data_IF_930651864359
#
_entry.id   IF_930651864359
#
_cell.length_a   1.000
_cell.length_b   1.000
_cell.length_c   1.000
_cell.angle_alpha   90.00
_cell.angle_beta   90.00
_cell.angle_gamma   90.00
#
_symmetry.space_group_name_H-M   'P 1'
#
loop_
_entity.id
_entity.type
_entity.pdbx_description
1 polymer ?
#
# COMPACT_ATOMS: atom_id res chain seq x y z
N UNK A 1 9.40 -36.30 83.26
CA UNK A 1 10.85 -36.21 83.21
C UNK A 1 11.64 -35.65 81.48
N UNK A 2 11.99 -34.95 81.71
CA UNK A 2 13.14 -34.38 80.51
C UNK A 2 12.64 -35.49 79.24
N UNK A 3 12.72 -34.89 77.62
CA UNK A 3 12.52 -32.89 77.30
C UNK A 3 12.16 -33.06 75.44
N UNK A 4 11.35 -32.32 74.98
CA UNK A 4 11.35 -32.26 73.81
C UNK A 4 12.75 -31.99 72.70
N UNK A 5 12.98 -32.54 71.59
CA UNK A 5 13.45 -32.01 70.93
C UNK A 5 13.21 -31.62 69.66
N UNK A 6 13.30 -30.43 69.02
CA UNK A 6 12.70 -29.68 67.98
C UNK A 6 13.80 -30.00 66.59
N UNK A 7 13.04 -30.85 65.56
CA UNK A 7 13.74 -30.58 63.97
C UNK A 7 13.24 -29.59 63.43
N UNK A 8 13.52 -28.67 62.85
CA UNK A 8 13.30 -27.56 62.41
C UNK A 8 13.30 -28.12 60.80
N UNK A 9 12.36 -28.29 59.77
CA UNK A 9 12.40 -27.72 58.70
C UNK A 9 12.42 -26.42 57.84
N UNK A 10 12.99 -26.13 57.67
CA UNK A 10 12.90 -25.19 56.66
C UNK A 10 12.35 -24.89 55.61
N UNK A 11 10.80 -24.71 55.16
CA UNK A 11 10.33 -24.25 53.84
C UNK A 11 10.87 -22.91 53.92
N UNK A 12 11.43 -22.76 52.44
CA UNK A 12 12.51 -21.33 51.68
C UNK A 12 10.81 -21.28 51.03
N UNK A 13 10.06 -20.78 51.10
CA UNK A 13 9.18 -19.55 50.18
C UNK A 13 10.15 -19.17 49.25
N UNK A 14 10.16 -19.29 48.26
CA UNK A 14 10.33 -18.46 46.78
C UNK A 14 9.28 -17.93 46.79
N UNK A 15 9.31 -16.44 46.49
CA UNK A 15 8.07 -15.75 46.18
C UNK A 15 7.47 -15.86 44.71
N UNK A 16 6.26 -16.52 44.74
CA UNK A 16 5.67 -16.52 42.80
C UNK A 16 6.00 -15.10 42.33
N UNK A 17 6.45 -13.82 42.64
CA UNK A 17 6.46 -12.66 41.83
C UNK A 17 7.60 -13.12 40.86
N UNK A 18 8.67 -13.81 40.98
CA UNK A 18 9.99 -13.44 39.89
C UNK A 18 9.17 -14.57 38.63
N UNK A 19 8.64 -15.77 38.82
CA UNK A 19 7.98 -16.52 37.73
C UNK A 19 6.95 -15.79 36.88
N UNK A 20 6.22 -14.94 37.42
CA UNK A 20 5.36 -13.89 36.86
C UNK A 20 5.72 -12.93 35.85
N UNK A 21 7.03 -12.45 36.35
CA UNK A 21 7.96 -11.20 35.95
C UNK A 21 8.30 -11.63 34.53
N UNK A 22 8.95 -13.13 34.96
CA UNK A 22 9.53 -14.07 33.43
C UNK A 22 8.94 -14.31 32.64
N UNK A 23 8.11 -14.39 32.92
CA UNK A 23 6.26 -15.14 32.33
C UNK A 23 6.49 -13.60 31.09
N UNK A 24 6.14 -12.43 31.78
CA UNK A 24 5.60 -11.18 30.76
C UNK A 24 6.81 -10.95 30.14
N UNK A 25 8.34 -10.83 30.96
CA UNK A 25 9.56 -10.81 29.91
C UNK A 25 9.29 -11.71 28.34
N UNK A 26 8.85 -13.27 28.92
CA UNK A 26 9.05 -14.16 27.81
C UNK A 26 7.92 -13.63 26.67
N UNK A 27 6.78 -13.26 27.33
CA UNK A 27 5.72 -12.68 26.11
C UNK A 27 5.74 -11.81 25.53
N UNK A 28 7.04 -10.79 26.28
CA UNK A 28 6.98 -9.57 25.58
C UNK A 28 8.11 -9.69 24.15
N UNK A 29 9.24 -10.54 24.64
CA UNK A 29 10.39 -11.13 23.74
C UNK A 29 9.58 -11.62 22.56
N UNK A 30 8.48 -12.49 23.18
CA UNK A 30 7.71 -13.50 22.03
C UNK A 30 6.85 -12.82 21.17
N UNK A 31 6.16 -11.45 21.89
CA UNK A 31 5.43 -10.45 20.89
C UNK A 31 6.33 -9.78 20.23
N UNK A 32 7.94 -9.60 20.17
CA UNK A 32 8.39 -9.38 18.58
C UNK A 32 7.24 -9.95 17.13
N UNK A 33 5.75 -8.85 17.52
CA UNK A 33 5.12 -9.79 16.07
C UNK A 33 5.76 -9.68 15.34
N UNK A 34 6.12 -11.16 14.89
CA UNK A 34 7.09 -10.93 13.36
C UNK A 34 6.43 -10.46 11.90
N UNK A 35 6.85 -9.45 11.36
CA UNK A 35 6.40 -8.46 10.65
C UNK A 35 5.52 -9.13 9.23
N UNK A 36 4.25 -9.42 9.15
CA UNK A 36 3.50 -10.61 7.87
C UNK A 36 4.79 -10.40 6.78
N UNK A 37 4.51 -11.50 6.26
CA UNK A 37 5.97 -11.76 5.01
C UNK A 37 5.72 -10.77 4.00
N UNK A 38 6.12 -10.34 3.32
CA UNK A 38 6.17 -9.21 1.81
C UNK A 38 5.49 -10.29 0.81
N UNK A 39 4.45 -9.74 0.11
CA UNK A 39 4.30 -10.92 -1.11
C UNK A 39 5.43 -10.82 -1.51
N UNK A 40 5.48 -11.67 -2.74
CA UNK A 40 6.82 -12.30 -3.71
C UNK A 40 6.56 -10.88 -4.71
N UNK A 41 7.73 -10.35 -5.85
CA UNK A 41 7.69 -9.43 -6.36
C UNK A 41 7.46 -10.41 -7.74
N UNK A 42 6.33 -9.01 -8.45
CA UNK A 42 5.62 -9.13 -9.37
C UNK A 42 6.76 -8.85 -11.12
N UNK A 43 7.81 -8.59 -11.11
CA UNK A 43 8.71 -8.35 -11.68
C UNK A 43 10.18 -9.27 -11.69
N UNK A 44 10.33 -10.60 -12.10
CA UNK A 44 11.86 -10.40 -12.29
C UNK A 44 12.71 -10.46 -10.64
N UNK A 45 11.85 -11.09 -9.71
CA UNK A 45 12.26 -11.17 -8.15
C UNK A 45 12.63 -9.69 -8.06
N UNK A 46 12.86 -8.52 -8.90
CA UNK A 46 13.08 -6.98 -8.23
C UNK A 46 11.99 -6.72 -6.96
N UNK A 47 13.11 -6.11 -5.74
CA UNK A 47 12.07 -5.54 -4.36
C UNK A 47 11.68 -4.55 -4.40
N UNK A 48 11.99 -3.75 -5.36
CA UNK A 48 11.49 -2.36 -5.63
C UNK A 48 11.27 -1.96 -7.21
N UNK A 49 10.03 -1.61 -7.65
CA UNK A 49 9.80 -1.32 -9.26
C UNK A 49 9.52 -0.28 -9.05
N UNK A 50 9.91 0.70 -10.58
CA UNK A 50 9.07 1.76 -11.52
C UNK A 50 7.94 1.39 -11.95
N UNK A 51 7.06 2.09 -12.04
CA UNK A 51 5.64 2.08 -12.91
C UNK A 51 5.76 3.18 -13.77
N UNK A 52 5.23 3.34 -14.81
CA UNK A 52 4.71 4.32 -15.68
C UNK A 52 3.62 4.39 -16.34
N UNK A 53 2.29 5.12 -15.61
CA UNK A 53 1.08 5.56 -16.10
C UNK A 53 0.65 7.31 -16.44
N UNK A 54 1.50 7.47 -17.36
CA UNK A 54 1.34 9.05 -18.09
C UNK A 54 1.17 9.13 -19.74
N UNK A 55 0.14 9.90 -19.93
CA UNK A 55 -0.48 9.68 -21.16
C UNK A 55 0.80 10.16 -22.69
N UNK A 56 1.53 9.57 -22.36
CA UNK A 56 2.96 10.07 -23.10
C UNK A 56 3.41 9.58 -24.82
N UNK A 57 2.30 8.65 -25.03
CA UNK A 57 1.46 8.02 -26.48
C UNK A 57 1.51 9.28 -27.35
N UNK A 58 0.31 9.83 -26.80
CA UNK A 58 0.77 11.19 -27.44
C UNK A 58 1.45 12.01 -27.82
N UNK A 59 2.54 11.82 -27.04
CA UNK A 59 4.00 12.56 -27.91
C UNK A 59 4.20 12.03 -29.33
N UNK A 60 4.06 10.90 -28.89
CA UNK A 60 4.33 9.84 -30.51
C UNK A 60 3.65 10.33 -31.65
N UNK A 61 2.10 10.26 -31.05
CA UNK A 61 1.06 10.07 -32.06
C UNK A 61 0.79 11.69 -32.26
N UNK A 62 1.04 12.35 -31.91
CA UNK A 62 1.11 14.13 -32.56
C UNK A 62 2.22 15.01 -33.17
N UNK A 63 3.43 14.23 -31.96
CA UNK A 63 4.71 15.45 -32.72
C UNK A 63 5.94 14.71 -33.19
N UNK A 64 5.48 12.78 -33.30
CA UNK A 64 6.47 11.91 -33.20
C UNK A 64 7.84 11.82 -32.22
N UNK A 65 7.32 12.92 -31.15
CA UNK A 65 8.45 12.91 -29.82
C UNK A 65 8.75 11.28 -28.95
N UNK A 66 9.60 10.03 -29.38
CA UNK A 66 9.40 9.19 -28.45
C UNK A 66 10.27 9.44 -27.74
N UNK A 67 9.57 8.71 -26.05
CA UNK A 67 10.26 9.02 -24.91
C UNK A 67 10.89 7.52 -25.00
N UNK A 68 12.09 7.14 -24.17
CA UNK A 68 12.65 6.07 -23.62
C UNK A 68 12.12 5.71 -22.01
N UNK A 69 11.31 4.84 -21.97
CA UNK A 69 11.12 4.22 -20.54
C UNK A 69 11.40 2.88 -20.38
N UNK A 70 12.54 2.38 -20.61
CA UNK A 70 13.07 1.44 -20.35
C UNK A 70 13.88 0.82 -19.09
N UNK A 71 13.61 1.87 -18.09
CA UNK A 71 13.79 2.15 -17.24
C UNK A 71 12.68 1.63 -16.03
N UNK A 72 11.60 1.81 -16.33
CA UNK A 72 10.63 1.06 -16.20
C UNK A 72 9.46 -0.08 -15.96
N UNK A 73 9.60 -0.62 -15.36
CA UNK A 73 9.23 -2.03 -15.23
C UNK A 73 7.83 -2.72 -15.51
N UNK A 74 7.23 -1.94 -15.72
CA UNK A 74 5.60 -1.98 -16.22
C UNK A 74 4.93 -0.71 -16.53
N UNK A 75 4.59 -0.84 -17.31
CA UNK A 75 4.13 0.75 -18.34
C UNK A 75 2.53 0.28 -18.63
N UNK A 76 1.96 1.70 -18.21
CA UNK A 76 0.28 1.64 -19.20
C UNK A 76 0.04 3.10 -19.29
N UNK A 77 -0.97 3.78 -19.73
CA UNK A 77 -1.48 4.56 -20.58
C UNK A 77 -2.76 5.50 -19.45
N UNK A 78 -2.73 6.36 -19.11
CA UNK A 78 -3.98 6.64 -18.58
C UNK A 78 -5.74 7.27 -19.54
N UNK A 79 -5.40 7.21 -20.78
CA UNK A 79 -5.81 7.06 -22.48
C UNK A 79 -6.85 6.45 -22.05
N UNK A 80 -7.98 6.69 -22.51
CA UNK A 80 -9.63 6.15 -22.41
C UNK A 80 -9.79 5.05 -23.49
N UNK A 81 -8.38 5.11 -24.78
CA UNK A 81 -9.09 4.24 -25.41
C UNK A 81 -7.62 3.09 -24.96
N UNK A 82 -6.81 3.26 -24.42
CA UNK A 82 -5.31 2.32 -23.95
C UNK A 82 -6.22 0.82 -23.55
N UNK A 83 -5.67 0.03 -23.61
CA UNK A 83 -6.34 -1.44 -23.26
C UNK A 83 -5.50 -2.32 -23.06
N UNK A 84 -5.11 -2.89 -22.77
CA UNK A 84 -4.67 -4.33 -22.15
C UNK A 84 -3.05 -3.88 -21.53
N UNK A 85 -3.48 -2.60 -20.65
CA UNK A 85 -1.75 -2.42 -19.72
C UNK A 85 -1.45 -2.55 -19.01
N UNK A 86 -0.52 -2.91 -18.59
CA UNK A 86 -0.09 -3.32 -17.29
C UNK A 86 0.33 -2.51 -16.06
N UNK A 87 -0.15 -1.24 -16.58
CA UNK A 87 -0.78 -0.55 -15.57
C UNK A 87 -1.99 -0.29 -16.10
N UNK A 88 -3.37 -0.84 -15.56
CA UNK A 88 -4.64 -0.10 -16.46
C UNK A 88 -5.25 0.54 -14.62
N UNK A 89 -5.60 2.13 -15.37
CA UNK A 89 -6.09 2.87 -14.16
C UNK A 89 -7.99 3.10 -14.45
N UNK A 90 -8.88 2.56 -13.46
CA UNK A 90 -10.40 2.72 -14.03
C UNK A 90 -10.84 4.03 -13.04
N UNK A 91 -10.84 5.33 -14.20
CA UNK A 91 -11.60 7.06 -13.76
C UNK A 91 -12.73 5.76 -13.40
N UNK A 92 -13.76 7.16 -12.73
CA UNK A 92 -14.45 7.20 -12.44
C UNK A 92 -16.19 6.90 -13.63
N UNK A 93 -15.79 7.19 -15.22
CA UNK A 93 -16.47 6.85 -16.28
C UNK A 93 -16.04 5.47 -16.38
N UNK A 94 -15.21 4.84 -16.25
CA UNK A 94 -14.30 3.53 -16.96
C UNK A 94 -14.23 2.35 -16.53
N UNK A 95 -15.33 2.13 -15.46
CA UNK A 95 -15.85 0.90 -14.38
C UNK A 95 -17.53 0.69 -14.01
N UNK A 96 -18.09 0.62 -14.55
CA UNK A 96 -19.31 0.63 -13.96
C UNK A 96 -20.18 1.60 -13.68
N UNK A 97 -21.24 1.87 -12.84
CA UNK A 97 -22.11 3.15 -13.20
C UNK A 97 -21.92 3.02 -11.26
N UNK A 98 -20.59 4.42 -12.18
CA UNK A 98 -20.09 4.97 -10.33
C UNK A 98 -21.14 6.14 -9.78
N UNK A 99 -21.57 6.05 -9.07
CA UNK A 99 -22.11 7.55 -8.61
C UNK A 99 -21.74 8.68 -8.37
N UNK A 100 -21.91 9.72 -8.90
CA UNK A 100 -21.40 11.26 -8.73
C UNK A 100 -22.46 12.48 -8.57
N UNK A 101 -21.77 13.70 -8.23
CA UNK A 101 -22.49 14.80 -7.94
C UNK A 101 -21.31 15.98 -9.73
N UNK A 102 -22.02 15.97 -10.60
CA UNK A 102 -21.25 17.38 -11.65
C UNK A 102 -21.33 18.84 -10.31
N UNK A 103 -20.03 19.55 -10.93
CA UNK A 103 -20.03 20.86 -10.11
C UNK A 103 -21.06 21.76 -10.15
N UNK A 104 -22.36 21.35 -10.81
CA UNK A 104 -23.41 21.98 -11.12
C UNK A 104 -24.48 21.26 -10.36
N UNK A 105 -24.04 20.14 -9.52
CA UNK A 105 -24.70 19.54 -8.61
C UNK A 105 -26.14 18.68 -9.49
N UNK A 106 -26.07 18.27 -10.35
CA UNK A 106 -25.98 17.24 -11.20
C UNK A 106 -26.17 15.90 -10.70
N UNK A 107 -26.85 15.20 -10.75
CA UNK A 107 -26.41 13.30 -10.22
C UNK A 107 -26.38 12.74 -11.63
N UNK A 108 -24.86 12.15 -11.61
CA UNK A 108 -25.09 11.11 -12.72
C UNK A 108 -24.90 9.67 -11.84
N UNK A 109 -25.72 8.59 -12.22
CA UNK A 109 -25.76 7.46 -11.87
C UNK A 109 -26.42 7.76 -10.30
N UNK A 110 -27.27 8.11 -10.12
CA UNK A 110 -28.22 8.65 -8.94
C UNK A 110 -27.36 9.42 -8.39
N UNK A 111 -26.14 9.83 -8.20
CA UNK A 111 -25.32 11.10 -7.40
C UNK A 111 -24.68 10.39 -5.92
N UNK A 112 -25.59 9.58 -5.63
CA UNK A 112 -25.15 8.57 -4.26
C UNK A 112 -25.52 6.99 -4.24
N UNK A 113 -24.20 6.44 -3.91
CA UNK A 113 -24.27 5.02 -3.90
C UNK A 113 -25.56 4.09 -3.38
N UNK A 114 -26.31 4.25 -1.95
CA UNK A 114 -27.69 4.30 -2.22
C UNK A 114 -28.79 4.35 -2.69
N UNK A 115 -28.81 5.08 -3.72
CA UNK A 115 -29.61 6.06 -4.82
C UNK A 115 -29.60 4.92 -6.49
N UNK A 116 -29.13 3.99 -6.65
CA UNK A 116 -28.63 3.11 -7.85
C UNK A 116 -28.45 1.87 -7.36
N UNK A 117 -29.04 0.92 -8.37
CA UNK A 117 -29.22 -0.65 -8.43
C UNK A 117 -27.14 -0.88 -8.20
N UNK A 118 -26.59 -1.64 -7.11
CA UNK A 118 -25.53 -2.23 -7.67
C UNK A 118 -25.33 -3.50 -8.33
N UNK A 119 -26.26 -3.96 -8.66
CA UNK A 119 -26.63 -4.66 -9.78
C UNK A 119 -26.24 -4.42 -11.04
N UNK A 120 -26.96 -3.68 -11.48
CA UNK A 120 -26.51 -2.93 -12.80
C UNK A 120 -24.95 -2.34 -13.06
N UNK A 121 -24.61 -1.96 -11.74
CA UNK A 121 -23.48 -0.91 -11.79
C UNK A 121 -22.44 -2.68 -12.10
N UNK A 122 -22.50 -3.83 -11.13
CA UNK A 122 -21.82 -4.47 -11.37
C UNK A 122 -21.52 -5.23 -12.74
N UNK A 123 -23.02 -5.52 -13.02
CA UNK A 123 -22.86 -5.77 -14.72
C UNK A 123 -22.16 -4.82 -15.70
N UNK A 124 -22.14 -3.68 -15.32
CA UNK A 124 -21.61 -2.56 -16.32
C UNK A 124 -20.17 -2.90 -16.22
N UNK A 125 -19.59 -2.83 -15.09
CA UNK A 125 -18.52 -3.41 -14.54
C UNK A 125 -17.41 -4.59 -14.82
N UNK A 126 -18.42 -5.74 -15.28
CA UNK A 126 -17.94 -6.93 -15.76
C UNK A 126 -17.22 -6.34 -16.98
N UNK A 127 -18.32 -6.27 -18.26
CA UNK A 127 -18.24 -5.88 -18.90
C UNK A 127 -16.71 -4.82 -19.69
N UNK A 128 -16.62 -3.91 -18.62
CA UNK A 128 -15.62 -2.61 -18.47
C UNK A 128 -14.16 -3.53 -18.30
N UNK A 129 -14.35 -3.95 -17.08
CA UNK A 129 -12.70 -5.09 -16.88
C UNK A 129 -12.63 -5.88 -17.67
N UNK A 130 -13.43 -6.45 -18.58
CA UNK A 130 -13.08 -7.67 -20.05
C UNK A 130 -12.73 -6.74 -21.11
N UNK A 131 -13.44 -5.54 -21.74
CA UNK A 131 -12.83 -4.57 -21.85
C UNK A 131 -11.53 -3.67 -21.94
N UNK A 132 -10.98 -3.57 -20.56
CA UNK A 132 -10.04 -2.89 -20.88
C UNK A 132 -8.77 -3.56 -20.02
N UNK A 133 -9.02 -4.58 -19.64
CA UNK A 133 -7.95 -5.75 -19.31
C UNK A 133 -8.32 -6.98 -19.93
N UNK A 134 -8.23 -7.39 -21.08
CA UNK A 134 -8.73 -8.19 -21.97
C UNK A 134 -7.80 -9.97 -21.60
N UNK A 135 -6.85 -9.83 -21.40
CA UNK A 135 -6.10 -10.70 -20.68
C UNK A 135 -6.42 -11.10 -19.16
N UNK A 136 -7.45 -12.95 -19.52
CA UNK A 136 -7.12 -13.12 -17.85
C UNK A 136 -6.36 -13.87 -16.62
N UNK A 137 -5.53 -14.18 -17.29
CA UNK A 137 -3.86 -14.18 -16.54
C UNK A 137 -3.26 -12.87 -16.27
N UNK A 138 -3.71 -11.95 -16.45
CA UNK A 138 -3.41 -10.14 -16.09
C UNK A 138 -2.96 -10.07 -14.63
N UNK A 139 -1.50 -9.86 -14.82
CA UNK A 139 -0.50 -9.87 -13.13
C UNK A 139 -0.26 -8.34 -12.90
N UNK A 140 -0.56 -7.40 -13.62
CA UNK A 140 -0.35 -5.61 -13.56
C UNK A 140 -1.32 -5.25 -12.23
N UNK A 141 -0.89 -4.05 -11.94
CA UNK A 141 -1.74 -3.13 -11.27
C UNK A 141 -3.29 -2.27 -11.94
N UNK A 142 -3.88 -3.29 -11.62
CA UNK A 142 -5.50 -2.79 -11.81
C UNK A 142 -5.94 -1.77 -10.29
N UNK A 143 -6.09 -0.20 -10.95
CA UNK A 143 -6.01 0.90 -10.16
C UNK A 143 -7.44 1.24 -10.26
N UNK A 144 -8.26 1.55 -8.98
CA UNK A 144 -9.82 1.92 -9.56
C UNK A 144 -9.69 3.61 -8.58
N UNK A 145 -9.89 4.33 -9.42
CA UNK A 145 -9.36 5.94 -9.17
C UNK A 145 -11.44 6.33 -8.94
N UNK A 146 -11.47 6.20 -7.82
CA UNK A 146 -12.73 7.09 -7.64
C UNK A 146 -12.86 7.86 -6.45
N UNK A 147 -12.53 9.43 -6.83
CA UNK A 147 -12.16 10.29 -5.89
C UNK A 147 -13.30 11.07 -5.19
N UNK A 148 -14.68 10.98 -5.94
CA UNK A 148 -15.88 11.79 -5.37
C UNK A 148 -16.25 11.79 -4.25
N UNK A 149 -16.61 10.45 -3.85
CA UNK A 149 -16.67 10.66 -2.37
C UNK A 149 -16.01 9.67 -1.33
N UNK A 150 -15.95 9.55 -0.16
CA UNK A 150 -15.37 8.53 0.76
C UNK A 150 -16.26 7.80 1.28
N UNK A 151 -15.95 6.91 1.55
CA UNK A 151 -16.85 5.44 2.18
C UNK A 151 -17.43 5.72 3.55
N UNK A 152 -16.87 6.82 4.23
CA UNK A 152 -17.09 7.19 5.90
C UNK A 152 -17.44 8.74 5.59
N UNK A 153 -18.68 8.93 6.09
CA UNK A 153 -19.15 9.69 6.28
C UNK A 153 -18.25 11.10 6.66
N UNK A 154 -18.22 11.21 7.93
CA UNK A 154 -17.27 12.54 8.31
C UNK A 154 -15.79 12.54 7.75
N UNK A 155 -15.54 12.20 6.36
CA UNK A 155 -14.89 12.09 5.26
C UNK A 155 -15.26 12.84 4.01
N UNK A 156 -16.23 13.21 4.47
CA UNK A 156 -16.94 14.10 2.66
C UNK A 156 -17.35 15.46 3.54
N UNK A 157 -16.52 15.85 3.68
CA UNK A 157 -16.05 17.46 3.86
C UNK A 157 -15.82 18.22 2.97
N UNK A 158 -15.73 19.69 2.85
CA UNK A 158 -15.58 20.39 2.27
C UNK A 158 -16.57 20.52 0.80
N UNK A 159 -15.93 20.36 -1.01
CA UNK A 159 -16.79 20.18 -1.72
C UNK A 159 -17.65 18.35 -2.18
N UNK A 160 -16.98 17.84 -0.48
CA UNK A 160 -17.66 16.63 -0.89
C UNK A 160 -19.39 16.44 0.42
N UNK A 161 -19.28 18.16 0.62
CA UNK A 161 -20.32 17.76 1.69
C UNK A 161 -21.67 17.73 1.26
N UNK A 162 -21.51 17.77 -0.25
CA UNK A 162 -22.77 17.34 -1.39
C UNK A 162 -23.36 16.06 -1.24
N UNK A 163 -22.34 14.79 -0.59
CA UNK A 163 -23.21 13.66 -0.84
C UNK A 163 -23.74 13.39 0.69
N UNK A 164 -23.50 14.73 1.66
CA UNK A 164 -24.32 14.18 3.13
C UNK A 164 -25.36 15.19 3.24
N UNK A 165 -25.71 16.46 2.02
CA UNK A 165 -26.73 17.13 1.89
C UNK A 165 -27.54 16.19 1.41
N UNK A 166 -26.92 15.47 -0.08
CA UNK A 166 -27.99 14.77 -0.46
C UNK A 166 -28.60 13.42 -0.23
N UNK A 167 -27.63 12.96 0.39
CA UNK A 167 -28.35 11.89 1.78
C UNK A 167 -29.46 12.17 2.04
N UNK A 168 -29.27 13.38 3.33
CA UNK A 168 -30.43 13.86 4.29
C UNK A 168 -31.51 14.37 3.39
N UNK A 169 -31.36 14.83 2.20
CA UNK A 169 -32.87 14.70 1.21
C UNK A 169 -33.27 13.95 0.90
N UNK A 170 -32.49 13.24 0.20
CA UNK A 170 -33.22 11.69 -0.25
C UNK A 170 -34.17 10.80 0.63
N UNK A 171 -33.41 10.55 2.39
CA UNK A 171 -34.18 10.03 3.10
C UNK A 171 -35.67 10.90 4.08
N UNK A 172 -35.47 12.50 3.86
CA UNK A 172 -36.60 13.56 4.07
C UNK A 172 -37.66 13.32 2.98
N UNK A 173 -37.23 13.32 1.81
CA UNK A 173 -38.17 13.07 0.73
C UNK A 173 -38.95 11.56 0.73
N UNK A 174 -38.65 10.89 1.46
CA UNK A 174 -38.90 9.48 1.64
C UNK A 174 -39.94 9.13 2.59
N UNK A 175 -39.75 9.51 3.64
CA UNK A 175 -40.74 9.61 4.96
C UNK A 175 -40.99 10.93 5.71
N UNK A 176 -41.92 10.51 6.00
CA UNK A 176 -42.92 11.77 6.73
C UNK A 176 -42.95 11.67 8.09
N UNK A 177 -43.33 12.77 8.69
CA UNK A 177 -43.02 13.13 10.46
C UNK A 177 -41.60 12.66 10.89
N UNK A 178 -40.51 12.14 9.93
CA UNK A 178 -39.16 11.81 11.07
C UNK A 178 -38.64 13.48 11.25
N UNK A 179 -37.80 13.03 12.66
CA UNK A 179 -37.18 14.46 12.87
C UNK A 179 -35.65 14.37 12.29
N UNK A 180 -35.02 15.70 12.93
CA UNK A 180 -33.64 15.76 11.86
C UNK A 180 -32.48 15.23 12.50
N UNK A 181 -32.51 14.83 13.60
CA UNK A 181 -31.53 13.73 14.47
C UNK A 181 -32.12 12.13 13.81
N UNK A 182 -32.88 11.61 13.22
CA UNK A 182 -33.00 10.38 12.61
C UNK A 182 -32.75 10.57 11.75
N UNK A 183 -33.49 11.66 10.59
CA UNK A 183 -32.50 12.14 9.30
C UNK A 183 -30.79 11.79 9.11
N UNK A 184 -30.26 12.57 9.85
CA UNK A 184 -29.07 12.49 9.84
C UNK A 184 -28.19 10.96 10.22
N UNK A 185 -28.81 10.34 11.38
CA UNK A 185 -29.07 8.93 11.41
C UNK A 185 -28.92 8.24 10.59
N UNK A 186 -29.91 8.19 9.55
CA UNK A 186 -30.49 7.24 8.78
C UNK A 186 -29.53 7.46 7.32
N UNK A 187 -29.58 9.12 7.16
CA UNK A 187 -28.44 9.21 5.98
C UNK A 187 -27.11 8.97 5.93
N UNK A 188 -26.55 8.87 7.69
CA UNK A 188 -25.60 7.93 7.26
C UNK A 188 -25.90 6.71 7.11
N UNK A 189 -26.32 6.30 8.38
CA UNK A 189 -26.27 4.44 8.07
C UNK A 189 -26.38 3.96 6.60
N UNK A 190 -27.16 4.43 5.97
CA UNK A 190 -27.54 4.07 4.17
C UNK A 190 -26.34 4.64 3.37
N UNK A 191 -25.72 5.27 3.57
CA UNK A 191 -24.69 6.12 3.05
C UNK A 191 -23.79 4.97 3.17
N UNK A 192 -23.02 5.17 4.19
CA UNK A 192 -21.98 4.14 4.67
C UNK A 192 -22.17 2.87 4.05
N UNK A 193 -23.31 1.93 4.25
CA UNK A 193 -23.25 0.86 4.09
C UNK A 193 -23.47 0.40 2.14
N UNK A 194 -24.17 1.71 1.84
CA UNK A 194 -23.83 1.38 0.34
C UNK A 194 -22.62 1.67 -0.16
N UNK A 195 -21.90 2.39 0.44
CA UNK A 195 -20.79 3.14 -0.31
C UNK A 195 -19.51 2.00 0.09
N UNK A 196 -19.87 1.13 1.31
CA UNK A 196 -18.85 -0.10 1.20
C UNK A 196 -19.53 -1.07 0.67
N UNK A 197 -20.37 -1.00 0.10
CA UNK A 197 -21.31 -2.38 -0.48
C UNK A 197 -20.68 -2.45 -2.15
N UNK A 198 -21.05 -1.07 -2.81
CA UNK A 198 -20.04 -0.29 -3.61
C UNK A 198 -19.29 -0.65 -4.44
N UNK A 199 -17.97 -0.18 -3.53
CA UNK A 199 -16.55 -0.70 -3.06
C UNK A 199 -15.71 -2.04 -3.05
N UNK A 200 -16.40 -2.62 -2.17
CA UNK A 200 -16.55 -3.91 -1.58
C UNK A 200 -16.80 -5.20 -3.05
N UNK A 201 -17.74 -4.64 -3.48
CA UNK A 201 -18.42 -5.80 -4.46
C UNK A 201 -17.92 -5.50 -5.78
N UNK A 202 -17.47 -4.25 -6.46
CA UNK A 202 -17.21 -4.07 -7.51
C UNK A 202 -15.11 -4.06 -8.00
N UNK A 203 -14.51 -4.56 -6.16
CA UNK A 203 -13.05 -4.93 -6.21
C UNK A 203 -13.21 -6.86 -6.21
N UNK A 204 -14.07 -7.25 -5.65
CA UNK A 204 -14.34 -8.21 -5.52
C UNK A 204 -14.26 -8.76 -6.69
N UNK A 205 -15.06 -8.04 -7.62
CA UNK A 205 -15.65 -8.68 -8.93
C UNK A 205 -14.19 -9.31 -10.05
N UNK A 206 -13.45 -7.34 -10.23
CA UNK A 206 -12.16 -7.43 -10.64
C UNK A 206 -11.05 -8.46 -9.98
N UNK A 207 -11.18 -8.81 -8.61
CA UNK A 207 -10.33 -9.75 -8.65
C UNK A 207 -10.83 -10.95 -8.80
N UNK A 208 -12.06 -11.67 -8.90
CA UNK A 208 -12.79 -12.72 -9.06
C UNK A 208 -12.38 -13.27 -10.77
N UNK A 209 -12.38 -12.06 -11.65
CA UNK A 209 -12.76 -11.90 -13.04
C UNK A 209 -10.48 -11.84 -13.68
N UNK A 210 -9.53 -11.12 -12.82
CA UNK A 210 -8.59 -11.25 -13.08
C UNK A 210 -7.48 -11.55 -11.52
N UNK A 211 -7.87 -12.91 -11.66
CA UNK A 211 -7.04 -13.48 -9.88
C UNK A 211 -5.75 -13.21 -9.31
N UNK A 212 -4.86 -12.68 -10.57
CA UNK A 212 -3.30 -12.46 -10.97
C UNK A 212 -3.44 -10.95 -10.68
N UNK A 213 -4.10 -10.24 -10.72
CA UNK A 213 -3.99 -8.69 -10.72
C UNK A 213 -4.19 -8.14 -9.23
N UNK A 214 -3.12 -7.00 -9.49
CA UNK A 214 -3.15 -6.52 -8.21
C UNK A 214 -4.24 -5.09 -8.09
N UNK A 215 -5.74 -5.96 -7.51
CA UNK A 215 -6.28 -4.51 -7.54
C UNK A 215 -6.39 -3.80 -6.40
N UNK A 216 -6.94 -2.65 -6.58
CA UNK A 216 -6.73 -1.41 -5.68
C UNK A 216 -7.43 0.02 -5.49
N UNK A 217 -7.96 0.38 -4.67
CA UNK A 217 -7.96 2.21 -4.31
C UNK A 217 -6.92 3.05 -4.72
N UNK A 218 -6.76 4.01 -5.67
CA UNK A 218 -6.37 5.01 -5.16
C UNK A 218 -6.23 6.03 -4.22
N UNK A 219 -5.59 6.57 -4.19
CA UNK A 219 -5.27 7.70 -2.80
C UNK A 219 -5.03 6.40 -1.07
N UNK A 220 -5.73 5.27 -1.16
CA UNK A 220 -6.31 4.30 0.37
C UNK A 220 -4.70 3.69 0.30
N UNK A 221 -4.09 3.62 1.56
CA UNK A 221 -4.68 4.41 2.96
C UNK A 221 -4.29 5.78 2.14
N UNK A 222 -5.29 6.72 3.07
CA UNK A 222 -4.92 8.27 3.54
C UNK A 222 -4.47 8.88 4.58
N UNK A 223 -2.99 9.23 4.80
CA UNK A 223 -2.70 9.90 5.82
C UNK A 223 -3.41 11.55 6.41
N UNK A 224 -3.89 11.84 5.22
CA UNK A 224 -4.73 13.31 5.47
C UNK A 224 -3.53 14.21 6.59
N UNK A 225 -2.21 13.96 6.08
CA UNK A 225 -1.80 15.08 6.44
C UNK A 225 -1.43 16.16 6.23
N UNK A 226 -2.56 17.02 5.57
CA UNK A 226 -2.46 18.21 4.36
C UNK A 226 -2.24 19.41 4.57
N UNK A 227 -2.04 19.63 6.10
CA UNK A 227 -1.69 20.67 6.96
C UNK A 227 -0.36 21.42 6.53
N UNK A 228 0.32 20.80 5.28
CA UNK A 228 1.99 21.34 5.58
C UNK A 228 2.44 22.95 5.91
N UNK A 229 1.36 23.34 6.22
CA UNK A 229 1.76 25.27 5.96
C UNK A 229 1.66 25.56 7.91
N UNK A 230 1.15 24.28 8.76
CA UNK A 230 1.43 24.59 10.35
C UNK A 230 2.71 25.00 10.57
N UNK A 231 3.14 25.64 11.83
CA UNK A 231 4.34 25.99 12.39
C UNK A 231 4.56 24.77 12.98
N UNK A 232 4.25 23.59 13.65
CA UNK A 232 4.20 22.44 14.20
C UNK A 232 3.98 21.43 13.28
N UNK A 233 3.90 21.71 11.52
CA UNK A 233 3.88 20.10 11.05
C UNK A 233 5.24 19.26 11.31
N UNK A 234 4.56 18.01 11.85
CA UNK A 234 5.72 16.65 12.00
C UNK A 234 5.67 16.24 10.70
N UNK A 235 4.43 16.01 10.12
CA UNK A 235 4.23 15.15 8.82
C UNK A 235 3.20 14.05 9.41
N UNK A 236 2.64 14.32 10.49
CA UNK A 236 2.00 12.58 10.56
C UNK A 236 0.88 12.70 10.72
N UNK A 237 0.30 11.41 10.57
CA UNK A 237 -1.43 10.99 9.94
C UNK A 237 -1.93 11.41 11.23
N UNK A 238 -3.19 12.57 11.35
CA UNK A 238 -3.89 12.93 12.24
C UNK A 238 -4.53 11.56 13.25
N UNK A 239 -4.25 11.08 14.81
CA UNK A 239 -4.48 10.12 15.31
C UNK A 239 -6.39 9.76 14.95
N UNK A 240 -7.34 10.71 14.94
CA UNK A 240 -8.49 10.38 14.26
C UNK A 240 -8.48 9.50 13.02
N UNK A 241 -7.64 9.97 12.16
CA UNK A 241 -7.46 9.30 10.36
C UNK A 241 -6.54 7.96 10.66
N UNK A 242 -5.94 7.71 11.49
CA UNK A 242 -4.98 6.71 11.71
C UNK A 242 -6.69 5.54 12.45
N UNK A 243 -7.53 5.65 13.27
CA UNK A 243 -8.58 5.20 13.51
C UNK A 243 -9.44 5.10 12.30
N UNK A 244 -9.80 6.16 11.87
CA UNK A 244 -10.61 6.05 10.62
C UNK A 244 -9.46 4.87 9.83
N UNK A 245 -8.66 4.41 9.34
CA UNK A 245 -8.10 3.92 8.36
C UNK A 245 -8.38 2.43 9.17
N UNK A 246 -8.13 2.29 10.36
CA UNK A 246 -8.43 0.86 11.40
C UNK A 246 -10.18 0.17 10.87
N UNK A 247 -10.91 1.09 10.84
CA UNK A 247 -12.58 1.01 10.56
C UNK A 247 -12.63 0.64 9.09
N UNK A 248 -11.91 0.74 8.01
CA UNK A 248 -11.74 0.34 6.31
C UNK A 248 -11.07 -0.95 6.57
N UNK A 249 -10.94 -1.85 7.28
CA UNK A 249 -10.48 -3.31 7.39
C UNK A 249 -11.32 -4.28 6.34
N UNK A 250 -12.54 -4.13 6.15
CA UNK A 250 -13.06 -4.68 5.26
C UNK A 250 -12.81 -4.48 3.72
N UNK A 251 -12.12 -2.85 3.03
CA UNK A 251 -11.46 -2.68 1.76
C UNK A 251 -10.19 -3.56 1.66
N UNK A 252 -9.61 -3.36 3.21
CA UNK A 252 -7.93 -3.67 3.47
C UNK A 252 -8.06 -5.15 2.47
N UNK A 253 -9.27 -5.86 3.32
CA UNK A 253 -8.93 -7.38 3.43
C UNK A 253 -9.46 -7.56 1.63
N UNK A 254 -10.50 -6.79 0.97
CA UNK A 254 -10.95 -6.69 -0.37
C UNK A 254 -9.83 -6.45 -1.39
N UNK A 255 -8.80 -6.05 -1.15
CA UNK A 255 -7.28 -5.20 -1.90
C UNK A 255 -6.62 -6.50 -2.25
N UNK A 256 -5.82 -6.22 -3.28
CA UNK A 256 -4.68 -7.09 -3.82
C UNK A 256 -3.27 -6.50 -3.73
N UNK A 257 -3.38 -4.99 -3.72
CA UNK A 257 -2.42 -3.78 -3.09
C UNK A 257 -2.86 -2.62 -2.61
N UNK A 258 -2.18 -1.65 -2.25
CA UNK A 258 -2.00 -0.67 -1.47
C UNK A 258 -1.83 0.70 -2.66
N UNK A 259 -2.64 1.62 -2.81
CA UNK A 259 -2.09 2.92 -3.83
C UNK A 259 -1.91 4.28 -2.89
N UNK A 260 -0.97 4.61 -2.08
CA UNK A 260 -1.25 5.88 -1.51
C UNK A 260 -0.82 6.85 -2.34
N UNK A 261 -1.22 7.97 -2.55
CA UNK A 261 -0.60 8.99 -3.21
C UNK A 261 -0.05 9.86 -2.51
N UNK A 262 1.61 10.79 -3.10
CA UNK A 262 2.47 11.45 -2.77
C UNK A 262 2.35 12.42 -4.02
N UNK A 263 1.52 13.69 -3.67
CA UNK A 263 1.61 14.53 -4.87
C UNK A 263 1.73 16.14 -4.07
N UNK A 264 3.30 16.18 -3.85
CA UNK A 264 3.71 17.12 -3.54
C UNK A 264 3.57 18.62 -4.55
N UNK A 265 4.05 19.92 -3.13
CA UNK A 265 3.14 20.99 -4.42
C UNK A 265 4.68 22.11 -4.32
N UNK A 266 4.88 22.80 -5.04
CA UNK A 266 6.12 23.52 -5.71
C UNK A 266 6.43 24.58 -4.31
N UNK A 267 5.34 24.92 -3.64
CA UNK A 267 5.54 25.95 -2.72
C UNK A 267 6.53 25.41 -1.13
N UNK A 268 6.47 24.20 -1.51
CA UNK A 268 7.29 23.52 -0.06
C UNK A 268 8.40 22.79 -0.67
N UNK A 269 8.65 22.86 -2.26
CA UNK A 269 10.21 21.99 -2.76
C UNK A 269 11.13 22.43 -2.22
N UNK A 270 11.94 20.83 -2.00
CA UNK A 270 13.13 21.07 -1.46
C UNK A 270 13.29 21.40 0.69
N UNK A 271 12.27 21.23 0.57
CA UNK A 271 12.18 21.20 2.19
C UNK A 271 11.57 20.05 2.88
N UNK A 272 12.58 19.92 4.33
CA UNK A 272 11.99 18.79 5.17
C UNK A 272 10.09 18.92 5.61
N UNK A 273 9.44 19.82 5.33
CA UNK A 273 8.07 19.57 5.14
C UNK A 273 8.13 18.04 4.02
N UNK A 274 8.11 18.13 2.93
CA UNK A 274 7.95 17.19 1.85
C UNK A 274 8.73 15.49 2.23
N UNK A 275 9.74 15.45 2.89
CA UNK A 275 10.61 14.58 3.35
C UNK A 275 9.36 13.80 4.44
N UNK A 276 9.29 14.93 5.23
CA UNK A 276 7.92 14.85 6.23
C UNK A 276 6.48 14.55 6.00
N UNK A 277 5.87 14.84 4.68
CA UNK A 277 4.88 14.61 4.26
C UNK A 277 4.94 13.34 3.81
N UNK A 278 5.55 12.83 2.64
CA UNK A 278 6.06 11.81 2.16
C UNK A 278 5.95 10.48 3.28
N UNK A 279 7.09 10.62 4.36
CA UNK A 279 7.33 9.55 5.31
C UNK A 279 6.46 8.98 5.62
N UNK A 280 5.44 9.64 6.27
CA UNK A 280 4.41 9.29 7.26
C UNK A 280 3.16 8.41 6.71
N UNK A 281 3.04 9.24 4.75
CA UNK A 281 2.31 8.71 4.04
C UNK A 281 2.29 6.77 3.51
N UNK A 282 3.92 7.02 3.71
CA UNK A 282 4.27 5.51 3.19
C UNK A 282 4.20 4.91 4.34
N UNK A 283 4.62 5.02 5.91
CA UNK A 283 4.33 4.55 6.66
C UNK A 283 3.29 4.08 7.45
N UNK A 284 2.07 4.73 6.90
CA UNK A 284 0.81 4.39 7.35
C UNK A 284 0.49 3.30 6.18
N UNK A 285 0.63 3.42 5.21
CA UNK A 285 0.70 2.73 4.02
C UNK A 285 1.09 0.92 4.43
N UNK A 286 2.42 0.82 4.89
CA UNK A 286 3.19 -0.30 5.44
C UNK A 286 2.33 -0.73 6.52
N UNK A 287 2.10 0.39 7.48
CA UNK A 287 1.11 -0.35 8.64
C UNK A 287 -0.02 -0.81 7.98
N UNK A 288 -1.04 -0.32 7.58
CA UNK A 288 -1.91 -0.91 6.98
C UNK A 288 -1.74 -2.30 5.76
N UNK A 289 -0.84 -1.69 5.63
CA UNK A 289 -0.76 -3.70 4.40
C UNK A 289 -0.45 -4.91 5.46
N UNK A 290 -0.31 -4.59 6.32
CA UNK A 290 -0.27 -5.91 7.65
C UNK A 290 -1.08 -6.35 8.46
N UNK A 291 -1.92 -5.14 8.50
CA UNK A 291 -3.35 -5.29 9.01
C UNK A 291 -4.65 -6.15 8.69
N UNK A 292 -4.21 -6.64 7.51
CA UNK A 292 -5.20 -7.50 6.58
C UNK A 292 -5.49 -8.81 7.25
N UNK A 293 -6.45 -9.61 6.50
CA UNK A 293 -6.44 -11.05 6.90
C UNK A 293 -5.61 -12.26 6.23
N UNK A 294 -5.46 -11.18 5.16
CA UNK A 294 -4.19 -12.57 4.14
C UNK A 294 -2.51 -13.37 5.23
N UNK A 295 -2.07 -13.93 4.69
CA UNK A 295 -1.18 -14.52 4.98
C UNK A 295 0.36 -13.37 5.05
N UNK A 296 0.55 -12.77 3.65
CA UNK A 296 1.66 -11.75 3.51
C UNK A 296 0.75 -10.42 3.67
N UNK A 297 1.53 -9.49 3.74
CA UNK A 297 1.46 -8.27 3.53
C UNK A 297 1.36 -7.97 2.09
N UNK A 298 -0.14 -6.93 2.00
CA UNK A 298 -0.20 -5.91 0.85
C UNK A 298 0.95 -5.45 -0.11
N UNK A 299 1.46 -5.54 -1.21
CA UNK A 299 2.04 -4.87 -2.13
C UNK A 299 1.66 -3.23 -1.68
N UNK A 300 2.64 -2.51 -1.73
CA UNK A 300 2.68 -0.97 -1.11
C UNK A 300 2.78 -0.34 -2.63
N UNK A 301 1.97 0.44 -3.56
CA UNK A 301 2.88 0.80 -5.04
C UNK A 301 2.49 2.59 -4.70
N UNK A 302 3.32 3.27 -4.43
CA UNK A 302 3.16 4.62 -4.28
C UNK A 302 2.91 5.49 -5.33
N UNK A 303 1.38 6.21 -5.45
CA UNK A 303 1.24 6.70 -6.01
C UNK A 303 2.10 8.30 -6.73
N UNK A 304 3.05 8.81 -7.25
CA UNK A 304 4.06 9.98 -7.56
C UNK A 304 3.48 10.67 -9.15
N UNK A 305 4.36 11.68 -9.11
CA UNK A 305 4.20 12.56 -10.19
C UNK A 305 5.85 12.99 -10.67
N UNK A 306 5.68 13.19 -12.17
CA UNK A 306 7.25 14.08 -12.25
C UNK A 306 7.21 15.38 -11.85
N UNK A 307 6.62 16.39 -11.67
CA UNK A 307 6.55 17.20 -11.30
C UNK A 307 5.52 17.79 -10.37
N UNK A 308 5.63 18.80 -9.74
CA UNK A 308 4.86 19.11 -8.80
C UNK A 308 3.05 19.10 -8.85
N UNK A 309 1.79 19.29 -7.97
CA UNK A 309 0.82 18.66 -8.36
C UNK A 309 -0.08 20.39 -9.00
N UNK A 310 0.47 21.19 -8.30
CA UNK A 310 0.03 22.58 -8.69
C UNK A 310 0.78 23.36 -10.24
N UNK A 311 1.73 23.10 -10.67
CA UNK A 311 3.03 23.31 -11.84
C UNK A 311 3.50 21.58 -12.08
N UNK A 312 2.79 21.42 -13.41
CA UNK A 312 2.97 19.50 -13.32
C UNK A 312 4.22 19.67 -14.46
N UNK A 313 4.67 20.92 -15.24
CA UNK A 313 5.87 21.09 -15.95
C UNK A 313 7.26 21.11 -15.11
N UNK A 314 7.24 21.53 -13.58
CA UNK A 314 7.75 22.04 -12.77
C UNK A 314 8.51 20.60 -12.14
N UNK A 315 9.41 20.24 -12.84
CA UNK A 315 9.67 18.80 -12.67
C UNK A 315 10.50 18.57 -11.21
N UNK A 316 9.91 17.51 -10.47
CA UNK A 316 10.83 17.50 -9.36
C UNK A 316 12.29 17.37 -9.08
N UNK A 317 13.04 18.23 -8.43
CA UNK A 317 14.45 18.54 -7.70
C UNK A 317 15.07 17.03 -6.94
N UNK A 318 16.32 16.85 -7.12
CA UNK A 318 16.98 15.61 -7.17
C UNK A 318 16.63 15.06 -5.07
N UNK A 319 16.44 16.29 -4.48
CA UNK A 319 15.82 16.14 -3.16
C UNK A 319 14.37 15.59 -3.00
N UNK A 320 13.48 15.85 -3.94
CA UNK A 320 11.80 15.98 -3.84
C UNK A 320 12.25 14.10 -4.34
N UNK A 321 12.32 14.06 -5.42
CA UNK A 321 12.58 12.76 -5.80
C UNK A 321 13.36 11.82 -4.79
N UNK A 322 14.31 12.33 -3.71
CA UNK A 322 14.77 11.73 -3.01
C UNK A 322 13.62 11.77 -2.17
N UNK A 323 12.99 12.41 -1.48
CA UNK A 323 11.92 12.42 -0.86
C UNK A 323 10.67 11.94 -0.47
N UNK A 324 10.83 11.55 -2.02
CA UNK A 324 9.10 10.87 -2.63
C UNK A 324 9.34 9.62 -2.67
N UNK A 325 10.24 8.95 -3.91
CA UNK A 325 10.81 8.09 -4.55
C UNK A 325 11.71 7.01 -3.66
N UNK A 326 12.45 7.69 -3.26
CA UNK A 326 13.97 7.24 -1.89
C UNK A 326 13.08 6.95 -0.94
N UNK A 327 12.39 7.63 -0.69
CA UNK A 327 11.54 7.31 1.22
C UNK A 327 11.19 6.34 1.14
N UNK A 328 9.93 6.21 -0.27
CA UNK A 328 8.98 4.97 -0.72
C UNK A 328 9.96 4.01 -0.69
N UNK A 329 10.93 3.64 -1.06
CA UNK A 329 11.76 2.25 -1.34
C UNK A 329 12.32 1.95 -0.25
N UNK A 330 13.21 3.12 0.81
CA UNK A 330 13.82 2.65 1.80
C UNK A 330 13.02 2.30 3.35
N UNK A 331 11.38 2.69 2.68
CA UNK A 331 10.30 2.14 3.85
C UNK A 331 9.58 0.93 3.47
N UNK A 332 10.62 0.11 2.37
CA UNK A 332 9.67 -1.30 1.95
C UNK A 332 8.66 -1.36 0.96
N UNK A 333 8.32 -0.38 -0.02
CA UNK A 333 7.15 -0.18 -0.76
C UNK A 333 7.52 -1.43 -1.75
N UNK A 334 6.51 -1.60 -2.51
CA UNK A 334 6.59 -2.76 -3.88
C UNK A 334 6.99 -1.54 -4.59
N UNK A 335 7.09 -0.90 -4.67
CA UNK A 335 7.13 0.22 -5.63
C UNK A 335 6.59 1.37 -5.76
N UNK A 336 6.98 2.33 -7.15
CA UNK A 336 6.38 3.59 -7.23
C UNK A 336 5.42 3.56 -8.96
N UNK A 337 4.35 4.69 -8.87
CA UNK A 337 3.57 4.70 -10.13
C UNK A 337 3.87 6.13 -10.36
N UNK A 338 4.21 6.53 -11.20
CA UNK A 338 4.73 7.85 -11.95
C UNK A 338 3.40 7.88 -12.29
N UNK A 339 2.58 8.95 -12.27
CA UNK A 339 1.01 9.45 -12.93
C UNK A 339 1.43 10.65 -13.55
N UNK A 340 0.78 11.24 -14.03
CA UNK A 340 0.50 12.06 -15.56
C UNK A 340 -0.54 12.37 -16.34
N UNK A 341 -0.77 13.70 -15.84
CA UNK A 341 -2.09 14.58 -16.69
C UNK A 341 -1.92 14.99 -18.18
N UNK A 342 -2.94 15.30 -19.29
CA UNK A 342 -2.56 15.22 -20.36
C UNK A 342 -1.77 17.12 -20.54
N UNK A 343 -1.24 17.53 -19.61
CA UNK A 343 -0.73 18.94 -19.58
C UNK A 343 0.69 18.93 -19.59
N UNK A 344 1.49 17.04 -19.15
CA UNK A 344 2.66 17.04 -20.10
C UNK A 344 2.88 16.76 -21.53
N UNK A 345 1.61 16.81 -22.01
CA UNK A 345 1.31 16.10 -23.57
C UNK A 345 0.84 17.21 -24.60
N UNK A 346 0.89 18.07 -23.92
CA UNK A 346 -0.26 19.42 -24.81
C UNK A 346 0.40 19.73 -25.94
N UNK A 347 1.65 20.13 -25.89
CA UNK A 347 2.44 20.98 -27.10
C UNK A 347 3.82 19.52 -27.51
N UNK A 348 4.51 19.86 -28.36
CA UNK A 348 5.62 19.36 -28.66
C UNK A 348 6.94 19.70 -27.61
N UNK A 349 6.56 20.72 -27.18
CA UNK A 349 7.60 21.45 -26.19
C UNK A 349 7.26 20.76 -24.95
N UNK A 350 6.18 20.60 -24.48
CA UNK A 350 6.06 19.73 -23.68
C UNK A 350 6.41 18.56 -23.44
N UNK A 351 6.31 17.66 -24.42
CA UNK A 351 6.60 16.24 -24.80
C UNK A 351 8.18 16.50 -25.09
N UNK A 352 8.54 17.11 -25.27
CA UNK A 352 10.09 17.18 -25.74
C UNK A 352 10.96 18.11 -24.31
N UNK A 353 10.57 18.37 -22.97
CA UNK A 353 10.76 18.85 -21.70
C UNK A 353 10.38 17.22 -20.80
N UNK A 354 9.14 16.80 -20.96
CA UNK A 354 9.30 15.38 -20.28
C UNK A 354 10.31 14.37 -20.55
N UNK A 355 10.92 14.28 -22.18
CA UNK A 355 11.61 13.65 -22.45
C UNK A 355 13.11 13.40 -22.39
N UNK A 356 13.37 14.65 -22.11
CA UNK A 356 14.56 15.63 -21.59
C UNK A 356 14.66 14.69 -19.93
N UNK A 357 13.55 15.07 -19.42
CA UNK A 357 13.80 14.58 -17.71
C UNK A 357 13.54 13.38 -17.68
N UNK A 358 12.87 12.81 -18.43
CA UNK A 358 12.88 11.09 -17.77
C UNK A 358 14.06 10.98 -18.60
N UNK A 359 14.96 11.16 -19.96
CA UNK A 359 16.58 11.03 -20.09
C UNK A 359 17.57 11.60 -19.30
N UNK A 360 17.77 12.16 -18.16
CA UNK A 360 18.29 12.66 -17.28
C UNK A 360 18.34 12.37 -16.18
N UNK A 361 17.38 13.41 -14.91
CA UNK A 361 17.83 13.22 -13.82
C UNK A 361 16.63 11.90 -13.07
N UNK A 362 15.42 11.71 -14.10
CA UNK A 362 14.42 10.88 -13.07
C UNK A 362 14.90 9.61 -14.00
N UNK A 363 15.47 9.01 -15.02
CA UNK A 363 16.19 7.84 -15.35
C UNK A 363 17.29 7.34 -15.03
N UNK A 364 17.92 8.06 -14.47
CA UNK A 364 19.21 8.17 -13.79
C UNK A 364 18.76 7.82 -12.04
N UNK A 365 18.18 8.43 -11.76
CA UNK A 365 17.61 8.44 -9.80
C UNK A 365 16.92 7.23 -10.19
N UNK A 366 15.99 6.87 -11.05
CA UNK A 366 15.00 5.58 -11.11
C UNK A 366 15.95 4.11 -11.15
N UNK A 367 17.21 4.45 -11.73
CA UNK A 367 17.81 2.95 -12.24
C UNK A 367 19.14 3.15 -10.09
N UNK A 368 19.53 4.46 -9.90
CA UNK A 368 19.81 4.47 -8.84
C UNK A 368 19.42 3.75 -7.55
N UNK A 369 17.94 3.75 -6.99
CA UNK A 369 17.26 3.22 -6.44
C UNK A 369 16.82 2.14 -6.70
N UNK A 370 16.42 1.69 -7.47
CA UNK A 370 15.83 -0.07 -8.82
C UNK A 370 17.00 -0.79 -8.18
N UNK A 371 18.30 -0.09 -8.72
CA UNK A 371 19.16 -0.82 -8.40
C UNK A 371 19.67 -1.32 -6.83
N UNK A 372 19.75 -0.32 -6.43
CA UNK A 372 20.34 -0.21 -4.88
C UNK A 372 19.60 -0.95 -3.89
N UNK A 373 18.33 -1.27 -4.50
CA UNK A 373 17.37 -1.70 -3.83
C UNK A 373 17.12 -3.76 -4.12
N UNK A 374 17.96 -3.99 -5.29
CA UNK A 374 18.43 -5.38 -5.63
C UNK A 374 19.61 -5.45 -4.62
N UNK A 375 20.60 -4.73 -5.07
CA UNK A 375 21.61 -5.49 -4.25
C UNK A 375 21.62 -4.90 -3.23
N UNK A 376 20.84 -4.61 -2.16
CA UNK A 376 20.57 -5.12 -1.20
C UNK A 376 19.82 -6.28 -0.43
N UNK A 377 19.10 -6.56 -1.47
CA UNK A 377 17.85 -7.72 -1.49
C UNK A 377 18.73 -9.06 -1.58
N UNK A 378 19.62 -8.59 -2.91
CA UNK A 378 21.24 -9.82 -3.02
C UNK A 378 21.64 -10.47 -1.71
N UNK A 379 22.37 -9.16 -1.56
CA UNK A 379 23.74 -9.53 -0.67
C UNK A 379 23.02 -9.34 1.36
N UNK A 380 21.96 -9.01 1.76
CA UNK A 380 21.34 -8.83 2.92
C UNK A 380 20.45 -10.36 3.02
N UNK A 381 19.40 -10.35 1.84
CA UNK A 381 17.93 -11.01 1.94
C UNK A 381 18.12 -12.43 1.27
N UNK A 382 19.62 -12.81 0.66
CA UNK A 382 19.03 -13.67 -0.46
C UNK A 382 18.53 -13.95 -1.59
N UNK A 383 18.14 -12.15 -2.21
CA UNK A 383 16.73 -12.43 -3.28
C UNK A 383 15.70 -13.29 -2.30
N UNK A 384 15.79 -13.51 -1.14
CA UNK A 384 14.38 -13.74 -0.45
C UNK A 384 13.31 -12.87 -0.04
N UNK A 385 13.98 -11.54 0.27
CA UNK A 385 13.19 -10.52 0.89
C UNK A 385 13.61 -9.20 0.22
N UNK A 386 13.28 -8.12 0.53
CA UNK A 386 13.71 -6.55 0.34
C UNK A 386 13.96 -6.22 1.64
N UNK A 387 14.80 -5.14 1.51
CA UNK A 387 15.23 -4.17 2.56
C UNK A 387 14.39 -3.21 2.90
N UNK A 388 14.11 -3.43 3.95
CA UNK A 388 13.52 -2.14 5.03
C UNK A 388 14.36 -1.47 5.96
N UNK A 389 14.68 0.28 6.19
CA UNK A 389 15.37 0.86 6.75
C UNK A 389 15.21 0.58 8.56
N UNK A 390 15.88 0.09 9.23
CA UNK A 390 15.49 -0.20 10.63
C UNK A 390 14.52 0.60 11.26
N UNK A 391 15.73 1.94 10.91
CA UNK A 391 15.00 3.03 12.24
C UNK A 391 14.25 3.88 11.43
N UNK A 392 12.67 3.73 10.79
CA UNK A 392 12.25 4.33 10.10
C UNK A 392 12.32 5.53 9.81
N UNK A 393 12.67 6.39 11.19
CA UNK A 393 12.65 7.68 11.42
C UNK A 393 13.91 8.66 10.44
N UNK A 394 15.15 7.40 10.31
CA UNK A 394 16.04 8.12 9.99
C UNK A 394 16.38 8.25 8.71
N UNK A 395 17.57 8.96 8.14
CA UNK A 395 17.49 10.27 6.83
C UNK A 395 18.55 8.40 5.77
N UNK A 396 18.25 7.37 6.11
CA UNK A 396 19.03 6.70 5.08
C UNK A 396 18.05 5.64 4.24
N UNK A 397 19.01 6.30 2.69
CA UNK A 397 17.97 5.61 1.83
C UNK A 397 18.93 4.53 0.85
N UNK A 398 18.14 3.96 0.25
CA UNK A 398 18.64 2.49 -0.69
C UNK A 398 19.40 3.73 -2.32
N UNK A 399 20.77 4.13 -2.01
CA UNK A 399 21.10 4.55 -2.84
C UNK A 399 22.50 3.26 -3.74
N UNK A 400 22.25 3.77 -4.70
CA UNK A 400 24.12 3.34 -5.06
C UNK A 400 25.32 4.34 -4.43
N UNK A 401 26.24 3.90 -3.93
CA UNK A 401 27.34 4.73 -3.82
C UNK A 401 28.02 5.14 -4.84
N UNK A 402 28.48 6.39 -5.55
CA UNK A 402 28.85 6.87 -7.00
C UNK A 402 30.46 6.76 -6.99
N UNK A 403 30.64 6.12 -5.51
CA UNK A 403 32.75 5.91 -5.66
C UNK A 403 32.74 4.18 -6.48
N UNK A 404 31.37 3.38 -6.45
CA UNK A 404 31.35 2.23 -6.64
C UNK A 404 30.67 1.69 -7.56
N UNK A 405 29.59 2.55 -8.36
CA UNK A 405 28.45 3.08 -9.25
C UNK A 405 28.67 3.91 -10.02
N UNK A 406 28.97 3.71 -11.31
CA UNK A 406 28.63 4.82 -12.24
C UNK A 406 27.09 4.40 -13.57
N UNK A 407 26.68 5.24 -13.44
CA UNK A 407 25.19 5.59 -14.22
C UNK A 407 25.34 6.37 -15.24
N UNK A 408 25.32 5.91 -16.69
CA UNK A 408 25.54 6.44 -17.65
C UNK A 408 24.83 6.39 -18.74
N UNK A 409 24.63 7.58 -19.77
CA UNK A 409 23.30 7.67 -20.71
C UNK A 409 24.22 6.91 -22.04
N UNK A 410 23.83 6.33 -22.50
CA UNK A 410 23.66 6.02 -24.24
C UNK A 410 23.60 6.65 -25.17
N UNK A 411 23.87 6.91 -26.57
CA UNK A 411 23.15 7.92 -27.24
C UNK A 411 22.19 7.74 -27.45
N UNK A 412 21.34 6.37 -27.74
CA UNK A 412 19.75 5.88 -27.98
C UNK A 412 19.19 6.63 -26.41
N UNK A 413 19.28 7.18 -25.47
CA UNK A 413 18.77 7.52 -24.12
C UNK A 413 18.81 6.17 -23.08
N UNK A 414 19.14 4.69 -23.55
CA UNK A 414 19.57 4.09 -22.36
C UNK A 414 19.74 4.32 -21.64
N UNK A 415 20.41 3.91 -20.07
CA UNK A 415 21.38 3.88 -19.03
C UNK A 415 21.74 2.66 -18.50
N UNK A 416 23.10 2.95 -18.49
CA UNK A 416 24.07 1.42 -18.20
C UNK A 416 24.33 2.19 -16.51
N UNK A 417 24.31 1.04 -15.67
CA UNK A 417 24.55 0.68 -14.37
C UNK A 417 26.36 0.04 -14.70
N UNK A 418 27.21 0.38 -14.43
CA UNK A 418 28.37 0.22 -14.01
C UNK A 418 28.78 0.00 -12.80
N UNK A 419 29.98 -1.40 -12.51
CA UNK A 419 30.39 -1.03 -11.17
C UNK A 419 30.22 -2.15 -10.53
N UNK A 420 30.21 -2.29 -9.24
CA UNK A 420 29.76 -3.08 -8.09
C UNK A 420 30.00 -2.80 -6.78
N UNK A 421 29.48 -3.75 -5.75
CA UNK A 421 29.36 -3.10 -4.11
C UNK A 421 30.78 -3.47 -3.78
N UNK A 422 31.80 -2.66 -3.25
CA UNK A 422 32.64 -2.69 -2.16
C UNK A 422 31.98 -3.22 -0.83
N UNK A 423 32.77 -3.66 -0.34
CA UNK A 423 32.53 -4.24 1.69
C UNK A 423 32.12 -3.52 2.52
N UNK A 424 32.77 -1.71 1.97
CA UNK A 424 32.43 -0.87 2.68
C UNK A 424 30.30 -0.45 2.44
N UNK A 425 30.15 -0.49 0.69
CA UNK A 425 29.01 -0.80 0.87
C UNK A 425 27.89 -1.37 1.61
N UNK A 426 28.46 -2.71 0.95
CA UNK A 426 27.42 -3.74 2.13
C UNK A 426 28.08 -3.91 3.54
N UNK A 427 28.27 -3.13 4.17
CA UNK A 427 28.79 -3.15 5.47
C UNK A 427 27.76 -2.06 6.39
N UNK A 428 27.87 -1.07 5.12
CA UNK A 428 26.74 0.25 5.33
C UNK A 428 25.56 0.20 5.23
N UNK A 429 24.91 -0.99 4.41
CA UNK A 429 23.99 -1.48 4.12
C UNK A 429 23.37 -2.18 5.21
N UNK A 430 24.32 -2.95 5.72
CA UNK A 430 24.17 -4.24 6.80
C UNK A 430 23.52 -3.16 8.32
N UNK A 431 24.52 -2.34 8.32
CA UNK A 431 24.68 -1.26 9.35
C UNK A 431 22.77 -1.01 9.24
N UNK A 432 22.18 0.05 8.21
CA UNK A 432 21.17 0.72 8.43
C UNK A 432 19.65 0.03 8.02
N UNK A 433 19.80 -1.44 7.33
CA UNK A 433 18.65 -1.79 6.79
C UNK A 433 18.61 -3.69 7.32
N UNK A 434 17.63 -3.81 7.49
CA UNK A 434 16.90 -5.36 7.74
C UNK A 434 15.76 -5.84 6.41
N UNK A 435 15.83 -7.17 7.09
CA UNK A 435 15.28 -7.65 6.14
C UNK A 435 13.61 -7.92 5.94
N UNK A 436 12.75 -7.97 5.41
CA UNK A 436 11.70 -8.35 5.08
C UNK A 436 11.38 -9.29 4.47
N UNK A 437 11.19 -10.72 4.79
CA UNK A 437 10.93 -11.53 3.95
C UNK A 437 9.71 -11.82 3.09
N UNK A 438 9.81 -12.25 1.89
CA UNK A 438 9.15 -12.71 1.45
C UNK A 438 8.27 -14.34 1.69
N UNK A 439 7.16 -14.52 1.37
CA UNK A 439 6.45 -15.60 1.39
C UNK A 439 7.38 -16.68 1.23
N UNK A 440 6.94 -17.59 2.44
CA UNK A 440 7.52 -18.50 1.72
C UNK A 440 9.26 -18.95 2.80
N UNK A 441 9.89 -17.48 2.89
CA UNK A 441 11.24 -17.49 4.12
C UNK A 441 11.00 -16.54 5.45
N UNK A 442 11.86 -17.01 6.08
CA UNK A 442 11.94 -16.76 7.66
C UNK A 442 13.64 -16.07 8.18
N UNK A 443 13.99 -16.05 8.43
CA UNK A 443 15.39 -15.52 9.53
C UNK A 443 15.92 -14.05 9.32
N UNK A 444 16.92 -13.88 10.11
CA UNK A 444 17.35 -12.39 9.78
C UNK A 444 17.54 -11.87 8.26
N UNK A 445 18.39 -12.78 7.45
CA UNK A 445 18.43 -13.13 6.08
C UNK A 445 17.62 -13.68 5.32
N UNK A 446 16.48 -13.52 5.39
CA UNK A 446 15.94 -14.63 4.76
C UNK A 446 16.20 -15.82 4.26
N UNK A 447 16.88 -17.03 4.72
CA UNK A 447 17.94 -17.86 4.22
C UNK A 447 17.01 -19.00 4.64
N UNK A 448 16.63 -19.36 5.88
CA UNK A 448 15.14 -20.20 5.50
C UNK A 448 14.12 -20.01 4.85
N UNK A 449 13.94 -21.15 4.58
CA UNK A 449 12.51 -21.82 4.37
C UNK A 449 11.23 -21.95 5.06
N UNK A 450 10.15 -21.30 5.08
CA UNK A 450 8.86 -21.55 6.66
C UNK A 450 8.47 -22.98 5.90
N UNK A 451 8.98 -23.90 6.28
CA UNK A 451 7.95 -25.24 6.43
C UNK A 451 6.73 -24.99 6.16
N UNK A 452 6.26 -25.73 5.14
CA UNK A 452 4.70 -25.45 4.80
C UNK A 452 4.15 -26.59 5.81
N UNK A 453 2.93 -25.64 6.40
CA UNK A 453 2.14 -26.14 7.60
C UNK A 453 1.54 -27.89 7.22
N UNK A 454 1.83 -28.44 7.04
CA UNK A 454 1.84 -29.87 6.33
C UNK A 454 0.55 -30.15 7.38
N UNK A 455 -1.06 -30.57 6.78
CA UNK A 455 -1.83 -31.30 6.94
C UNK A 455 -1.16 -32.45 7.47
N UNK A 456 -0.84 -32.10 9.13
CA UNK A 456 -0.65 -33.60 10.07
C UNK A 456 -1.98 -34.07 10.04
N UNK A 457 -1.86 -35.42 9.03
CA UNK A 457 -2.49 -36.78 8.46
C UNK A 457 -2.32 -37.29 9.77
N UNK A 458 -3.68 -37.49 10.88
CA UNK A 458 -3.85 -37.75 11.85
C UNK A 458 -3.66 -39.39 11.77
N UNK A 459 -2.53 -39.89 12.08
CA UNK A 459 -2.18 -41.37 12.14
C UNK A 459 -3.62 -42.45 12.34
N UNK A 460 -4.17 -43.07 11.73
CA UNK A 460 -5.39 -43.67 12.10
C UNK A 460 -4.83 -44.50 13.25
N UNK A 461 -4.84 -44.38 14.22
CA UNK A 461 -4.32 -45.95 15.27
C UNK A 461 -5.22 -46.53 15.45
N UNK A 462 -5.26 -48.10 14.70
CA UNK A 462 -6.05 -49.02 14.65
C UNK A 462 -6.25 -49.32 15.83
N UNK A 463 -7.61 -49.63 16.64
CA UNK A 463 -7.57 -49.73 17.98
C UNK A 463 -6.96 -50.95 18.16
N UNK A 464 -6.28 -51.24 19.44
CA UNK A 464 -6.36 -52.23 20.50
C UNK A 464 -5.34 -51.89 21.51
N UNK A 465 -6.45 -51.66 22.82
CA UNK A 465 -5.88 -51.73 24.13
C UNK A 465 -6.50 -51.32 25.18
N UNK A 466 -7.31 -52.32 25.05
CA UNK A 466 -8.47 -51.77 26.39
C UNK A 466 -7.91 -52.33 27.39
N UNK A 467 -8.13 -51.82 28.65
CA UNK A 467 -8.00 -52.28 30.40
C UNK A 467 -7.49 -51.62 31.00
N UNK A 468 -7.75 -51.30 32.04
CA UNK A 468 -7.49 -50.81 33.67
C UNK A 468 -6.87 -49.80 33.76
N UNK A 469 -7.63 -48.66 34.90
CA UNK A 469 -8.12 -48.48 35.96
C UNK A 469 -9.26 -47.99 35.70
N UNK A 470 -10.93 -47.90 36.86
CA UNK A 470 -11.87 -47.62 37.04
C UNK A 470 -11.56 -47.82 38.78
N UNK A 471 -12.21 -47.08 39.51
CA UNK A 471 -12.56 -46.69 40.79
C UNK A 471 -11.26 -46.06 41.65
N UNK A 472 -11.30 -45.18 41.88
CA UNK A 472 -12.05 -44.61 43.38
C UNK A 472 -13.45 -43.75 43.35
N UNK A 473 -14.39 -43.99 43.52
CA UNK A 473 -15.21 -42.84 44.38
C UNK A 473 -15.33 -41.79 44.83
N UNK A 474 -16.06 -41.06 44.74
CA UNK A 474 -16.49 -39.60 44.93
C UNK A 474 -17.23 -40.00 46.36
N UNK A 475 -16.84 -39.45 47.54
CA UNK A 475 -17.16 -39.31 48.96
C UNK A 475 -16.36 -38.32 50.13
N UNK A 476 -16.79 -37.38 50.48
CA UNK A 476 -18.43 -36.99 50.45
C UNK A 476 -17.82 -35.48 51.22
N UNK A 477 -19.34 -34.97 51.34
CA UNK A 477 -19.74 -33.54 51.84
C UNK A 477 -18.87 -32.51 51.72
#
# INVERSE_FOLDING_TARGET
MKLLSEGQLRLCFVQPIHLTSWLFVIFILKSISSLKPARLPIYQRKPFIAAWNAPTDQCLIKYNVRLNLKMFQVIGSPLAKARGQNVTIFYVNRLGYYPWYTSQGVPINGGLPQNISLQVHLEKADQDINYYIPAEDFSGLAVIDWEYWRPQWARNWNTKDVYRQKSRELISDMQENVSDTDIEYLAKATFEESAKAFMKETIKLGMKSRPKGLWGYYLYPDCHNYNVYAPNYTGSCPEEEVLRNNELSWLWNSSAALYPSIGVRKSFGDSENILRFSKFRVHESMRISTMTSHESALPVFVYTRLGYRDEPLVFLSKQDLVSTIGESAALGAAGIVIWGDMNLTSSEANCTKVKRFVNSDLGSYILNVTRAAEVCSLHLCKNNGRCIRKMWKASDYLHLNPASYHIEAAEDGEFIVKGRASHGDLAVMAEKFSCHCYQGYKGADCREMKEAAGCSVVPSVSGSLITICLLVLSVQL
#
